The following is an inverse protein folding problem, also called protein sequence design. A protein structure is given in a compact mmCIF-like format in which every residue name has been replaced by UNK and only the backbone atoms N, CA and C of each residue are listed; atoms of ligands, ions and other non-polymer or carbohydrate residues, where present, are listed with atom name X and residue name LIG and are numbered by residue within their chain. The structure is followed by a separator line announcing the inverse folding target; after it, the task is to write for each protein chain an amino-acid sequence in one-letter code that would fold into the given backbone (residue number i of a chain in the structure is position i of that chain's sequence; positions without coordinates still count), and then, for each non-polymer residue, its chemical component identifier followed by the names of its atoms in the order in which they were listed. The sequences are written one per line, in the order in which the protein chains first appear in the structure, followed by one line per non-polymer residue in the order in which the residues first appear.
data_IF_795657842192
#
_entry.id   IF_795657842192
#
_cell.length_a   1.000
_cell.length_b   1.000
_cell.length_c   1.000
_cell.angle_alpha   90.00
_cell.angle_beta   90.00
_cell.angle_gamma   90.00
#
_symmetry.space_group_name_H-M   'P 1'
#
loop_
_entity.id
_entity.type
_entity.pdbx_description
1 polymer ?
#
# COMPACT_ATOMS: atom_id res chain seq x y z
N UNK A 1 -4.43 9.27 -27.65
CA UNK A 1 -4.24 7.72 -26.53
C UNK A 1 -3.34 7.94 -25.69
N UNK A 2 -3.78 8.14 -24.31
CA UNK A 2 -2.81 8.20 -23.62
C UNK A 2 -1.70 6.89 -23.64
N UNK A 3 -0.35 7.49 -23.76
CA UNK A 3 0.53 6.31 -23.70
C UNK A 3 0.40 5.56 -22.12
N UNK A 4 -0.27 4.10 -22.31
CA UNK A 4 -0.17 3.69 -21.21
C UNK A 4 1.17 2.96 -20.69
N UNK A 5 1.41 3.46 -19.53
CA UNK A 5 2.78 3.45 -18.95
C UNK A 5 2.65 2.01 -18.95
N UNK A 6 4.07 0.92 -19.28
CA UNK A 6 3.99 -0.33 -19.06
C UNK A 6 3.98 -0.89 -17.53
N UNK A 7 3.43 -2.24 -17.62
CA UNK A 7 3.65 -2.46 -15.95
C UNK A 7 4.77 -3.21 -15.80
N UNK A 8 5.34 -3.06 -14.94
CA UNK A 8 6.91 -4.06 -14.41
C UNK A 8 7.99 -3.08 -14.88
N UNK A 9 8.92 -3.48 -15.43
CA UNK A 9 9.86 -2.86 -15.74
C UNK A 9 10.99 -2.30 -14.92
N UNK A 10 11.94 -1.03 -15.39
CA UNK A 10 12.94 -0.37 -14.82
C UNK A 10 11.84 0.78 -13.62
N UNK A 11 12.89 1.27 -13.14
CA UNK A 11 12.28 2.12 -12.10
C UNK A 11 11.16 3.37 -12.78
N UNK A 12 10.12 3.65 -12.87
CA UNK A 12 9.58 4.37 -13.73
C UNK A 12 9.62 6.29 -12.54
N UNK A 13 9.35 7.10 -14.04
CA UNK A 13 9.67 8.52 -13.36
C UNK A 13 8.89 8.85 -11.99
N UNK A 14 7.64 8.42 -11.95
CA UNK A 14 6.50 9.39 -10.87
C UNK A 14 7.02 8.45 -9.30
N UNK A 15 7.77 7.33 -9.66
CA UNK A 15 8.20 7.21 -8.55
C UNK A 15 9.74 7.19 -7.93
N UNK A 16 10.52 7.80 -8.81
CA UNK A 16 12.19 8.54 -8.90
C UNK A 16 12.01 9.57 -7.74
N UNK A 17 10.70 10.09 -7.71
CA UNK A 17 10.67 12.02 -6.27
C UNK A 17 11.32 11.24 -5.22
N UNK A 18 11.44 10.28 -4.46
CA UNK A 18 11.99 9.80 -3.56
C UNK A 18 13.56 9.76 -3.85
N UNK A 19 14.24 9.70 -4.89
CA UNK A 19 15.55 10.11 -5.37
C UNK A 19 15.65 11.14 -5.11
N UNK A 20 14.97 12.46 -5.34
CA UNK A 20 15.53 13.75 -5.66
C UNK A 20 15.67 14.24 -4.57
N UNK A 21 16.88 15.13 -4.65
CA UNK A 21 17.64 15.70 -3.05
C UNK A 21 17.22 16.00 -2.12
N UNK A 22 15.85 16.63 -2.29
CA UNK A 22 14.87 17.69 -1.19
C UNK A 22 14.22 16.48 -0.65
N UNK A 23 14.08 14.98 -1.10
CA UNK A 23 13.70 14.21 -0.70
C UNK A 23 14.23 12.85 0.25
N UNK A 24 15.63 12.82 -0.69
CA UNK A 24 16.68 12.36 0.21
C UNK A 24 17.01 12.49 1.45
N UNK A 25 17.07 14.32 1.53
CA UNK A 25 17.48 14.58 3.33
C UNK A 25 16.24 13.75 4.16
N UNK A 26 15.28 13.54 3.44
CA UNK A 26 13.70 13.38 4.44
C UNK A 26 14.20 11.92 4.93
N UNK A 27 15.12 11.71 4.92
CA UNK A 27 15.42 9.82 5.27
C UNK A 27 16.15 9.97 6.03
N UNK A 28 16.87 11.31 6.79
CA UNK A 28 17.90 11.05 7.82
C UNK A 28 17.31 10.29 9.34
N UNK A 29 15.88 11.09 9.42
CA UNK A 29 14.91 10.42 10.85
C UNK A 29 15.01 8.87 10.52
N UNK A 30 14.62 8.62 9.71
CA UNK A 30 14.00 7.62 8.71
C UNK A 30 15.70 6.84 9.40
N UNK A 31 16.36 6.72 8.40
CA UNK A 31 17.72 6.04 8.85
C UNK A 31 18.20 5.44 10.48
N UNK A 32 18.09 6.75 10.89
CA UNK A 32 18.62 7.00 12.19
C UNK A 32 17.51 5.66 13.27
N UNK A 33 16.29 5.98 13.05
CA UNK A 33 14.79 5.18 13.77
C UNK A 33 15.42 3.63 13.24
N UNK A 34 15.95 3.48 11.87
CA UNK A 34 15.35 2.30 11.54
C UNK A 34 17.00 0.98 11.94
N UNK A 35 18.25 2.16 12.01
CA UNK A 35 19.63 2.19 12.94
C UNK A 35 19.32 1.59 14.30
N UNK A 36 18.54 2.08 15.22
CA UNK A 36 18.09 1.84 16.23
C UNK A 36 17.61 1.15 16.75
N UNK A 37 16.33 0.88 15.83
CA UNK A 37 15.77 -0.31 16.07
C UNK A 37 15.95 -1.79 15.42
N UNK A 38 17.41 -1.44 14.36
CA UNK A 38 18.18 -2.77 14.32
C UNK A 38 19.06 -2.31 13.28
N UNK A 39 20.49 -2.69 14.32
CA UNK A 39 21.77 -1.91 14.51
C UNK A 39 22.47 -2.90 12.86
N UNK A 40 21.84 -4.08 12.35
CA UNK A 40 21.64 -4.27 11.31
C UNK A 40 21.06 -4.82 9.99
N UNK A 41 20.40 -3.27 9.85
CA UNK A 41 19.63 -3.38 9.36
C UNK A 41 19.75 -3.35 7.51
N UNK A 42 21.28 -2.94 7.65
CA UNK A 42 21.55 -2.64 5.71
C UNK A 42 22.49 -4.23 5.89
N UNK A 43 22.53 -5.07 6.75
CA UNK A 43 23.14 -6.65 6.10
C UNK A 43 24.85 -6.37 6.56
N UNK A 44 24.73 -5.59 7.87
CA UNK A 44 26.48 -5.53 7.91
C UNK A 44 27.53 -4.37 7.46
N UNK A 45 27.34 -4.46 6.73
CA UNK A 45 27.59 -3.07 5.98
C UNK A 45 27.23 -1.95 5.44
N UNK A 46 26.80 -0.93 6.00
CA UNK A 46 26.02 -0.16 5.25
C UNK A 46 26.57 0.26 4.05
N UNK A 47 25.47 0.84 3.27
CA UNK A 47 26.04 1.45 1.55
C UNK A 47 26.82 3.06 1.76
N UNK A 48 27.44 3.07 0.74
CA UNK A 48 27.78 4.54 0.94
C UNK A 48 27.53 6.19 1.18
N UNK A 49 25.81 5.78 0.49
CA UNK A 49 24.91 6.56 0.42
C UNK A 49 23.53 5.80 0.92
N UNK A 50 23.54 6.03 2.31
CA UNK A 50 22.11 5.31 3.07
C UNK A 50 21.43 5.88 2.85
N UNK A 51 21.22 7.08 3.19
CA UNK A 51 19.50 8.09 2.45
C UNK A 51 19.46 7.75 0.94
N UNK A 52 20.07 7.71 -0.08
CA UNK A 52 20.02 7.35 -1.24
C UNK A 52 19.69 6.07 -1.58
N UNK A 53 20.25 5.02 -0.67
CA UNK A 53 19.72 3.22 -1.19
C UNK A 53 18.54 3.33 -0.25
N UNK A 54 17.56 4.08 0.78
CA UNK A 54 16.35 4.32 1.39
C UNK A 54 15.36 4.41 0.25
N UNK A 55 15.56 5.96 0.06
CA UNK A 55 15.27 6.50 -1.02
C UNK A 55 14.54 5.25 -2.52
N UNK A 56 15.67 4.86 -3.35
CA UNK A 56 15.80 3.85 -4.41
C UNK A 56 14.96 2.76 -3.69
N UNK A 57 14.91 2.44 -2.85
CA UNK A 57 14.32 1.13 -1.87
C UNK A 57 12.89 1.45 -1.76
N UNK A 58 12.54 2.51 -1.52
CA UNK A 58 11.20 3.46 -1.05
C UNK A 58 10.13 3.15 -2.41
N UNK A 59 11.35 3.82 -3.59
CA UNK A 59 10.62 3.70 -4.80
C UNK A 59 9.89 2.48 -5.50
N UNK A 60 11.33 1.46 -5.33
CA UNK A 60 10.96 -0.03 -5.87
C UNK A 60 9.81 -0.55 -5.43
N UNK A 61 9.91 -0.34 -4.13
CA UNK A 61 8.82 -1.00 -2.80
C UNK A 61 7.55 -0.24 -3.68
N UNK A 62 7.20 1.20 -3.77
CA UNK A 62 6.16 1.92 -3.87
C UNK A 62 5.56 1.48 -5.58
N UNK A 63 7.00 1.38 -6.49
CA UNK A 63 6.60 0.61 -7.86
C UNK A 63 5.63 -0.41 -7.81
N UNK A 64 6.34 -1.49 -7.43
CA UNK A 64 5.95 -2.96 -7.22
C UNK A 64 4.63 -2.89 -6.17
N UNK A 65 4.51 -2.53 -5.33
CA UNK A 65 3.27 -2.39 -4.85
C UNK A 65 2.05 -1.75 -5.97
N UNK A 66 2.25 -0.65 -6.33
CA UNK A 66 1.35 -0.35 -7.28
C UNK A 66 0.86 -1.79 -8.47
N UNK A 67 1.79 -2.20 -9.35
CA UNK A 67 1.94 -3.11 -10.20
C UNK A 67 1.43 -4.25 -9.58
N UNK A 68 1.33 -4.60 -8.71
CA UNK A 68 0.69 -5.81 -8.21
C UNK A 68 -1.37 -5.40 -7.16
N UNK A 69 -0.91 -4.47 -6.49
CA UNK A 69 -2.38 -4.00 -5.93
C UNK A 69 -2.73 -2.97 -6.64
N UNK A 70 -2.09 -2.28 -7.82
CA UNK A 70 -3.10 -1.12 -8.46
C UNK A 70 -4.14 -1.65 -9.02
N UNK A 71 -4.77 -0.65 -9.71
CA UNK A 71 -6.12 -1.18 -10.86
C UNK A 71 -5.81 -1.66 -11.58
N UNK A 72 -4.42 -1.55 -12.40
CA UNK A 72 -3.84 -2.77 -13.14
C UNK A 72 -3.10 -4.02 -12.77
N UNK A 73 -3.48 -4.03 -11.40
CA UNK A 73 -2.47 -5.52 -10.37
C UNK A 73 -3.09 -6.92 -11.15
N UNK A 74 -2.65 -7.73 -10.14
CA UNK A 74 -3.16 -9.10 -10.23
C UNK A 74 -3.92 -9.11 -9.19
N UNK A 75 -5.60 -10.26 -10.14
CA UNK A 75 -6.50 -10.46 -9.03
C UNK A 75 -5.67 -11.22 -7.56
N UNK A 76 -4.92 -12.31 -8.28
CA UNK A 76 -4.68 -13.35 -6.97
C UNK A 76 -3.86 -12.15 -6.07
N UNK A 77 -2.90 -11.36 -6.06
CA UNK A 77 -2.35 -10.27 -5.44
C UNK A 77 -3.38 -9.57 -4.23
N UNK A 78 -4.42 -8.69 -5.35
CA UNK A 78 -5.76 -8.00 -4.29
C UNK A 78 -6.30 -8.91 -3.66
N UNK A 79 -6.24 -10.48 -4.02
CA UNK A 79 -7.16 -11.45 -3.16
C UNK A 79 -6.51 -11.20 -1.61
N UNK A 80 -5.12 -11.56 -1.79
CA UNK A 80 -4.18 -11.60 -0.39
C UNK A 80 -4.01 -10.50 0.48
N UNK A 81 -4.13 -9.32 0.05
CA UNK A 81 -3.91 -8.39 0.94
C UNK A 81 -4.85 -6.51 0.69
N UNK A 82 -4.71 -5.85 1.04
CA UNK A 82 -5.71 -4.18 0.86
C UNK A 82 -3.93 -3.43 0.47
N UNK A 83 -4.00 -2.89 -0.73
CA UNK A 83 -2.87 -2.09 -1.10
C UNK A 83 -2.54 -1.20 -0.20
N UNK A 84 -1.74 -1.24 0.11
CA UNK A 84 -0.76 0.01 1.34
C UNK A 84 -1.04 1.12 1.02
N UNK A 85 -1.64 2.18 1.17
CA UNK A 85 -1.82 3.44 0.79
C UNK A 85 -0.20 4.53 0.51
N UNK A 86 -0.48 4.74 -0.81
CA UNK A 86 0.75 5.74 -1.16
C UNK A 86 1.25 6.64 -0.37
N UNK A 87 0.49 7.05 0.55
CA UNK A 87 0.63 8.33 1.89
C UNK A 87 1.89 7.33 2.51
N UNK A 88 1.49 6.17 2.80
CA UNK A 88 2.56 5.36 3.78
C UNK A 88 3.76 5.88 3.44
N UNK A 89 4.44 5.37 1.85
CA UNK A 89 5.59 5.66 1.36
C UNK A 89 5.97 7.00 1.10
N UNK A 90 5.58 7.82 1.94
CA UNK A 90 5.99 9.25 2.28
C UNK A 90 6.11 10.00 3.62
N UNK A 91 5.09 9.04 4.82
CA UNK A 91 5.66 9.82 5.77
C UNK A 91 6.81 9.36 6.87
N UNK A 92 7.72 10.00 6.61
CA UNK A 92 9.33 10.28 7.25
C UNK A 92 9.25 10.48 8.42
N UNK A 93 8.52 10.69 9.35
CA UNK A 93 8.47 10.82 11.05
C UNK A 93 8.82 9.30 11.44
N UNK A 94 9.67 9.88 12.63
CA UNK A 94 9.97 8.24 13.29
C UNK A 94 8.29 7.95 14.16
N UNK A 95 8.70 6.75 13.73
CA UNK A 95 7.38 5.68 14.44
C UNK A 95 6.42 5.50 13.07
N UNK A 96 6.60 6.44 12.20
CA UNK A 96 5.69 6.47 11.21
C UNK A 96 5.45 5.40 10.10
N UNK A 97 4.93 5.43 9.10
CA UNK A 97 4.32 3.94 7.91
C UNK A 97 5.39 3.44 7.06
N UNK A 98 6.38 4.54 7.00
CA UNK A 98 7.99 4.34 6.39
C UNK A 98 8.77 3.44 6.70
N UNK A 99 8.58 4.12 8.23
CA UNK A 99 9.77 3.33 8.49
C UNK A 99 9.00 1.85 9.11
N UNK A 100 8.28 1.71 9.42
CA UNK A 100 7.49 -0.04 9.71
C UNK A 100 7.61 -0.47 8.50
N UNK A 101 7.36 -0.03 7.54
CA UNK A 101 7.36 -0.72 6.00
C UNK A 101 8.70 -0.66 5.80
N UNK A 102 9.72 -0.24 5.76
CA UNK A 102 11.06 -0.66 5.45
C UNK A 102 11.76 -1.73 6.46
N UNK A 103 11.35 -1.68 8.02
CA UNK A 103 11.82 -2.39 8.80
C UNK A 103 11.21 -3.60 8.26
N UNK A 104 10.15 -4.02 7.93
CA UNK A 104 9.54 -5.15 7.88
C UNK A 104 10.05 -5.89 6.43
N UNK A 105 10.07 -4.52 5.01
CA UNK A 105 10.70 -5.24 3.78
C UNK A 105 11.99 -5.37 4.30
N UNK A 106 13.08 -4.78 4.76
CA UNK A 106 14.10 -5.43 5.05
C UNK A 106 14.32 -6.72 5.82
N UNK A 107 13.46 -6.94 7.01
CA UNK A 107 13.06 -8.68 7.30
C UNK A 107 13.11 -9.51 6.41
N UNK A 108 12.21 -8.97 5.82
CA UNK A 108 12.06 -10.14 4.40
C UNK A 108 13.34 -10.60 3.53
N UNK A 109 13.63 -9.14 3.57
CA UNK A 109 14.80 -9.75 2.44
C UNK A 109 15.99 -10.67 3.33
N UNK A 110 16.18 -10.09 4.59
CA UNK A 110 16.64 -11.28 5.08
C UNK A 110 17.01 -12.13 5.40
N UNK A 111 15.46 -13.12 5.60
CA UNK A 111 14.73 -14.37 5.42
C UNK A 111 15.32 -15.10 4.73
N UNK A 112 15.20 -13.80 2.69
CA UNK A 112 15.26 -14.67 2.09
C UNK A 112 17.34 -15.07 1.21
N UNK A 113 17.89 -14.17 2.49
CA UNK A 113 19.26 -14.60 2.33
C UNK A 113 19.75 -13.10 1.33
N UNK A 114 19.00 -12.21 0.92
CA UNK A 114 19.19 -11.59 -0.22
C UNK A 114 20.19 -10.29 0.27
N UNK A 115 20.83 -9.90 -0.65
CA UNK A 115 21.99 -8.71 -0.57
C UNK A 115 21.21 -7.44 -0.76
N UNK A 116 22.12 -6.38 -0.98
CA UNK A 116 21.51 -5.07 -0.78
C UNK A 116 20.82 -4.31 -2.14
N UNK A 117 21.06 -5.34 -3.38
CA UNK A 117 20.33 -4.94 -4.55
C UNK A 117 19.35 -5.84 -4.77
N UNK A 118 18.40 -6.91 -3.89
CA UNK A 118 18.07 -7.27 -4.05
C UNK A 118 16.20 -7.08 -3.97
N UNK A 119 15.99 -5.71 -3.91
CA UNK A 119 15.06 -5.27 -3.69
C UNK A 119 15.09 -5.05 -5.48
N UNK A 120 15.81 -4.77 -5.85
CA UNK A 120 15.58 -4.20 -7.59
C UNK A 120 15.90 -5.36 -8.49
N UNK A 121 16.47 -6.28 -8.09
CA UNK A 121 17.03 -7.89 -8.47
C UNK A 121 15.22 -8.27 -8.89
N UNK A 122 14.66 -8.38 -7.85
CA UNK A 122 13.56 -9.26 -7.34
C UNK A 122 11.87 -8.72 -7.22
N UNK A 123 11.85 -7.36 -7.23
CA UNK A 123 10.55 -6.52 -7.77
C UNK A 123 10.90 -5.72 -8.83
N UNK A 124 11.75 -5.50 -9.41
CA UNK A 124 11.87 -4.43 -10.81
C UNK A 124 10.54 -5.10 -11.73
N UNK A 125 10.15 -6.23 -11.68
CA UNK A 125 9.03 -7.14 -12.77
C UNK A 125 8.02 -7.33 -12.01
N UNK A 126 6.93 -7.47 -12.37
CA UNK A 126 5.59 -7.92 -11.79
C UNK A 126 5.64 -9.74 -12.08
N UNK A 127 6.45 -10.03 -12.85
CA UNK A 127 6.25 -11.35 -12.39
C UNK A 127 7.42 -11.99 -10.64
N UNK A 128 8.46 -11.27 -11.16
CA UNK A 128 9.48 -11.82 -10.13
C UNK A 128 8.75 -11.07 -8.88
N UNK A 129 7.80 -9.84 -8.77
CA UNK A 129 7.47 -9.26 -7.55
C UNK A 129 6.28 -9.89 -6.81
N UNK A 130 5.00 -10.62 -8.08
CA UNK A 130 4.58 -11.91 -7.75
C UNK A 130 5.23 -13.20 -6.52
N UNK A 131 6.21 -13.30 -7.11
CA UNK A 131 6.45 -14.47 -6.23
C UNK A 131 6.70 -14.28 -4.36
N UNK A 132 6.88 -12.81 -4.47
CA UNK A 132 7.23 -11.57 -2.65
C UNK A 132 5.84 -11.39 -2.40
N UNK A 133 4.85 -12.24 -2.74
CA UNK A 133 3.64 -11.07 -2.14
C UNK A 133 3.18 -11.01 -0.65
N UNK A 134 4.47 -12.34 -0.08
CA UNK A 134 4.42 -12.01 1.41
C UNK A 134 4.96 -11.05 1.80
N UNK A 135 5.79 -10.45 1.13
CA UNK A 135 6.44 -8.99 1.89
C UNK A 135 5.82 -8.07 1.98
N UNK A 136 4.87 -8.20 1.25
CA UNK A 136 3.13 -6.99 0.69
C UNK A 136 2.42 -7.19 2.20
N UNK A 137 2.13 -8.67 2.02
CA UNK A 137 1.54 -8.99 3.18
C UNK A 137 2.28 -9.41 4.77
N UNK A 138 3.11 -8.91 5.20
CA UNK A 138 3.86 -8.49 6.52
C UNK A 138 3.81 -7.42 6.48
N UNK A 139 4.31 -6.38 5.73
CA UNK A 139 4.26 -5.12 5.54
C UNK A 139 2.77 -4.28 6.05
N UNK A 140 1.76 -5.10 5.11
CA UNK A 140 0.33 -4.59 5.61
C UNK A 140 0.26 -4.68 7.17
N UNK A 141 0.65 -6.26 7.42
CA UNK A 141 0.11 -6.39 9.11
C UNK A 141 0.80 -5.83 10.07
N UNK A 142 2.14 -5.21 9.41
CA UNK A 142 3.24 -4.48 10.58
C UNK A 142 2.41 -3.51 10.94
N UNK A 143 1.96 -2.28 9.74
CA UNK A 143 1.26 -0.84 9.61
C UNK A 143 0.21 -0.80 10.36
N UNK A 144 -1.02 -2.46 10.04
CA UNK A 144 -2.21 -2.70 10.91
C UNK A 144 -1.53 -2.63 12.32
N UNK A 145 -1.01 -3.30 12.51
CA UNK A 145 -0.36 -4.09 14.53
C UNK A 145 0.46 -2.27 14.54
N UNK A 146 0.37 -1.67 13.73
CA UNK A 146 1.08 0.07 14.60
C UNK A 146 0.20 0.83 14.74
N UNK A 147 -1.26 0.33 13.99
CA UNK A 147 -2.38 1.20 13.71
C UNK A 147 -2.09 2.70 13.30
N UNK A 148 -1.13 2.28 12.12
CA UNK A 148 -0.52 3.54 11.04
C UNK A 148 -1.60 3.01 9.65
N UNK A 149 -1.91 2.22 9.36
CA UNK A 149 -3.28 1.98 8.53
C UNK A 149 -4.19 1.32 8.94
N UNK A 150 -5.49 1.33 8.42
CA UNK A 150 -6.81 0.64 9.48
C UNK A 150 -7.06 -0.13 8.01
N UNK A 151 -8.01 -1.03 7.77
CA UNK A 151 -8.92 -1.74 7.03
C UNK A 151 -10.32 -1.17 6.59
N UNK A 152 -10.96 -1.14 5.50
CA UNK A 152 -11.71 -0.47 5.05
C UNK A 152 -12.97 -1.34 6.26
N UNK A 153 -14.28 -0.40 7.06
CA UNK A 153 -14.96 -1.00 7.50
C UNK A 153 -16.63 -0.37 6.88
N UNK A 154 -17.05 -1.13 6.16
CA UNK A 154 -18.16 -1.12 5.32
C UNK A 154 -19.44 -1.34 5.95
N UNK A 155 -20.30 -0.05 6.13
CA UNK A 155 -21.85 -0.31 6.32
C UNK A 155 -22.29 -0.24 5.00
N UNK A 156 -23.70 -1.36 5.50
CA UNK A 156 -24.55 -1.43 3.58
C UNK A 156 -25.62 -0.43 4.42
N UNK A 157 -25.83 0.61 3.52
CA UNK A 157 -27.71 1.05 4.01
C UNK A 157 -28.95 0.21 3.66
N UNK A 158 -29.94 0.04 4.70
CA UNK A 158 -30.82 -0.82 4.19
C UNK A 158 -31.33 -0.04 3.03
N UNK A 159 -31.70 1.09 2.52
CA UNK A 159 -32.01 1.00 1.42
C UNK A 159 -31.19 0.66 0.07
N UNK A 160 -30.20 0.24 0.16
CA UNK A 160 -29.94 -0.69 -1.16
C UNK A 160 -30.62 -2.18 -0.75
N UNK A 161 -30.73 -2.18 -2.68
CA UNK A 161 -31.44 -3.61 -2.89
C UNK A 161 -30.80 -4.80 -2.58
N UNK A 162 -31.28 -5.62 -1.90
CA UNK A 162 -30.91 -7.01 -1.41
C UNK A 162 -29.94 -7.70 -2.52
N UNK A 163 -30.06 -7.62 -3.49
CA UNK A 163 -28.92 -8.55 -4.85
C UNK A 163 -27.60 -7.69 -4.65
N UNK A 164 -27.38 -6.56 -4.57
CA UNK A 164 -26.91 -5.17 -4.50
C UNK A 164 -26.22 -5.45 -3.57
N UNK A 165 -26.45 -5.50 -2.43
CA UNK A 165 -26.05 -5.31 -0.92
C UNK A 165 -25.37 -6.43 -0.94
N UNK A 166 -25.40 -7.53 -1.63
CA UNK A 166 -25.05 -9.16 -1.36
C UNK A 166 -23.44 -9.14 -2.03
N UNK A 167 -24.21 -8.58 -3.31
CA UNK A 167 -23.04 -8.54 -4.36
C UNK A 167 -21.87 -7.45 -3.54
N UNK A 168 -22.02 -6.42 -3.54
CA UNK A 168 -20.96 -5.30 -2.97
C UNK A 168 -20.64 -6.14 -1.82
N UNK A 169 -21.11 -6.66 -0.50
CA UNK A 169 -20.98 -7.58 0.26
C UNK A 169 -19.70 -8.48 -0.03
N UNK A 170 -19.80 -9.30 -1.23
CA UNK A 170 -18.75 -10.36 -1.37
C UNK A 170 -17.44 -9.81 -2.00
N UNK A 171 -17.49 -8.55 -2.93
CA UNK A 171 -16.56 -7.84 -2.97
C UNK A 171 -15.64 -7.03 -1.95
N UNK A 172 -16.78 -6.68 -0.95
CA UNK A 172 -15.93 -5.99 0.06
C UNK A 172 -14.97 -7.12 0.83
N UNK A 173 -15.25 -8.31 1.06
CA UNK A 173 -15.04 -9.54 1.59
C UNK A 173 -13.53 -10.19 0.89
N UNK A 174 -13.78 -9.77 -0.61
CA UNK A 174 -12.92 -10.44 -1.17
C UNK A 174 -11.34 -9.45 -1.56
N UNK A 175 -11.94 -8.44 -1.12
CA UNK A 175 -10.45 -7.47 -0.45
C UNK A 175 -10.43 -6.97 0.80
N UNK A 176 -10.56 -7.73 1.58
CA UNK A 176 -10.27 -7.69 3.13
C UNK A 176 -10.63 -6.59 3.76
N UNK A 177 -11.95 -6.01 3.20
CA UNK A 177 -12.96 -5.22 3.67
C UNK A 177 -13.61 -5.44 4.91
N UNK A 178 -14.02 -5.07 6.54
CA UNK A 178 -14.69 -5.47 7.76
C UNK A 178 -16.08 -5.03 6.92
N UNK A 179 -16.94 -5.88 7.35
CA UNK A 179 -18.27 -5.57 6.85
C UNK A 179 -19.26 -4.89 8.39
N UNK A 180 -19.61 -3.81 8.90
CA UNK A 180 -20.45 -3.79 10.07
C UNK A 180 -21.88 -3.68 10.44
N UNK A 181 -22.01 -4.10 11.24
CA UNK A 181 -23.88 -3.98 11.15
C UNK A 181 -24.31 -2.55 11.56
N UNK A 182 -23.68 -1.60 11.99
CA UNK A 182 -23.83 -0.52 12.82
C UNK A 182 -23.23 0.45 12.43
N UNK A 183 -23.95 1.69 11.81
CA UNK A 183 -22.86 2.98 11.33
C UNK A 183 -22.04 3.68 11.88
N UNK A 184 -22.07 4.03 13.38
CA UNK A 184 -21.12 4.31 14.01
C UNK A 184 -19.76 3.44 14.06
N UNK A 185 -19.54 2.43 13.66
CA UNK A 185 -18.59 1.54 13.85
C UNK A 185 -17.79 1.53 12.18
N UNK A 186 -18.82 2.03 11.49
CA UNK A 186 -18.30 1.97 9.76
C UNK A 186 -17.31 3.24 9.73
N UNK A 187 -15.81 2.95 8.86
CA UNK A 187 -15.22 4.16 8.09
C UNK A 187 -16.27 4.24 6.92
N UNK A 188 -16.46 3.70 6.58
CA UNK A 188 -17.32 4.29 4.85
C UNK A 188 -18.78 3.40 5.39
N UNK A 189 -19.98 4.34 4.43
CA UNK A 189 -21.23 4.20 4.25
C UNK A 189 -21.71 4.30 2.80
N UNK A 190 -22.03 2.69 2.81
CA UNK A 190 -22.40 2.10 0.95
C UNK A 190 -23.82 2.78 0.81
N UNK A 191 -24.41 3.67 0.27
CA UNK A 191 -25.75 4.30 0.22
C UNK A 191 -26.21 4.12 -1.65
N UNK A 192 -27.35 3.15 -1.75
CA UNK A 192 -27.79 3.56 -3.26
C UNK A 192 -27.81 5.19 -3.51
N UNK A 193 -27.10 4.99 -4.94
CA UNK A 193 -27.61 6.37 -5.88
C UNK A 193 -29.06 6.96 -6.12
N UNK A 194 -29.13 7.79 -5.38
CA UNK A 194 -30.07 8.67 -5.15
C UNK A 194 -30.45 9.54 -6.89
N UNK A 195 -31.12 9.28 -8.00
CA UNK A 195 -31.49 10.26 -9.03
C UNK A 195 -30.92 9.32 -10.06
N UNK A 196 -32.11 8.73 -10.80
CA UNK A 196 -33.22 8.47 -11.57
C UNK A 196 -31.95 8.57 -13.29
N UNK A 197 -32.27 7.89 -14.27
CA UNK A 197 -31.60 7.55 -15.72
C UNK A 197 -31.51 5.98 -15.69
N UNK A 198 -32.36 5.46 -16.21
CA UNK A 198 -31.54 4.49 -17.04
C UNK A 198 -30.78 4.47 -17.57
N UNK A 199 -29.10 3.79 -17.32
CA UNK A 199 -28.32 3.49 -18.03
C UNK A 199 -27.10 4.28 -17.89
N UNK A 200 -26.87 4.89 -16.56
CA UNK A 200 -25.60 4.96 -16.12
C UNK A 200 -25.21 3.86 -15.10
N UNK A 201 -24.04 3.30 -14.86
CA UNK A 201 -23.45 2.70 -13.86
C UNK A 201 -24.01 3.24 -12.36
N UNK A 202 -24.51 2.34 -11.82
CA UNK A 202 -24.69 2.57 -10.19
C UNK A 202 -23.44 3.50 -9.72
N UNK A 203 -23.23 4.71 -9.67
CA UNK A 203 -21.73 5.85 -8.67
C UNK A 203 -22.36 5.00 -7.67
N UNK A 204 -21.38 4.51 -6.38
CA UNK A 204 -21.26 4.75 -5.26
C UNK A 204 -20.66 6.11 -4.49
N UNK A 205 -21.78 6.31 -3.63
CA UNK A 205 -21.03 7.63 -3.11
C UNK A 205 -20.74 7.63 -2.02
N UNK A 206 -19.33 7.33 -1.52
CA UNK A 206 -18.28 8.00 -0.29
C UNK A 206 -18.82 8.88 0.66
N UNK A 207 -19.68 8.84 1.60
CA UNK A 207 -19.29 9.25 2.47
C UNK A 207 -18.39 9.71 3.69
N UNK A 208 -17.76 10.60 3.68
CA UNK A 208 -16.75 10.70 5.28
C UNK A 208 -17.32 11.37 6.13
N UNK A 209 -17.62 10.34 6.76
CA UNK A 209 -17.52 10.99 8.73
C UNK A 209 -16.42 11.93 8.98
N UNK A 210 -17.00 12.68 9.77
CA UNK A 210 -16.14 14.01 10.34
C UNK A 210 -14.59 13.65 10.96
N UNK A 211 -13.94 13.85 10.77
CA UNK A 211 -12.78 13.67 10.68
C UNK A 211 -11.48 12.80 10.16
N UNK A 212 -12.20 12.23 9.18
CA UNK A 212 -11.75 11.42 8.15
C UNK A 212 -11.54 11.49 7.15
N UNK A 213 -10.25 11.86 6.30
CA UNK A 213 -10.22 12.80 4.99
C UNK A 213 -10.27 11.11 4.07
N UNK A 214 -10.96 10.69 3.62
CA UNK A 214 -10.90 9.30 2.01
C UNK A 214 -10.61 10.58 1.20
N UNK A 215 -9.13 10.47 0.23
CA UNK A 215 -8.79 10.85 -0.84
C UNK A 215 -9.31 9.52 -1.85
#
# INVERSE_FOLDING_TARGET
MADREPVGGPLRRKFREHEQPWHTRKFDKVREWLQDADPQIFGGKAPAEPNAFLAHTTAILQQASEDLFGEKGMDEARASMTKIPSRAFSDFEPDGALCVLLQSAFAYRRSQGGGPQWFEEQLSDKESASQHLALFAGAEKALLNAGLISRPKLFFSEDLPRVEAERLRGVAKAHNATVVQRVDQATHEILPLTGGGAGKASQIRLLAKQGMIVK
#
